data_IF_181093533747
#
_entry.id   IF_181093533747
#
_cell.length_a   1.000
_cell.length_b   1.000
_cell.length_c   1.000
_cell.angle_alpha   90.00
_cell.angle_beta   90.00
_cell.angle_gamma   90.00
#
_symmetry.space_group_name_H-M   'P 1'
#
loop_
_entity.id
_entity.type
_entity.pdbx_description
1 polymer ?
#
# COMPACT_ATOMS: atom_id res chain seq x y z
N UNK A 1 -7.01 4.44 4.73
CA UNK A 1 -6.56 3.61 3.86
C UNK A 1 -5.36 4.53 3.27
N UNK A 2 -4.35 4.45 2.82
CA UNK A 2 -3.55 5.37 1.62
C UNK A 2 -4.03 5.25 0.69
N UNK A 3 -4.77 4.42 -0.15
CA UNK A 3 -5.10 4.57 -1.60
C UNK A 3 -5.67 5.46 -1.84
N UNK A 4 -5.77 6.45 -3.01
CA UNK A 4 -6.14 7.47 -3.03
C UNK A 4 -7.53 7.23 -3.62
N UNK A 5 -8.19 8.62 -3.12
CA UNK A 5 -9.64 8.10 -3.07
C UNK A 5 -10.27 7.28 -1.81
N UNK A 6 -9.64 6.48 -1.48
CA UNK A 6 -10.18 5.04 -0.68
C UNK A 6 -10.57 6.28 1.31
N UNK A 7 -11.91 5.92 1.66
CA UNK A 7 -12.39 6.16 3.00
C UNK A 7 -12.11 5.72 4.18
N UNK A 8 -11.59 4.23 3.66
CA UNK A 8 -11.57 3.44 4.73
C UNK A 8 -10.72 3.81 5.62
N UNK A 9 -10.83 3.74 7.58
CA UNK A 9 -10.14 4.22 8.18
C UNK A 9 -9.19 3.50 8.50
N UNK A 10 -8.16 3.99 9.17
CA UNK A 10 -7.06 3.54 9.66
C UNK A 10 -7.61 2.21 10.50
N UNK A 11 -8.29 1.96 11.47
CA UNK A 11 -8.45 0.59 11.65
C UNK A 11 -8.81 -0.20 11.10
N UNK A 12 -9.29 -0.53 9.98
CA UNK A 12 -9.34 -1.10 9.36
C UNK A 12 -8.21 -1.51 7.87
N UNK A 13 -6.58 -1.13 8.28
CA UNK A 13 -5.84 -1.33 6.85
C UNK A 13 -5.01 -1.76 8.48
N UNK A 14 -4.09 -2.71 7.22
CA UNK A 14 -2.94 -3.55 7.44
C UNK A 14 -2.07 -2.88 7.29
N UNK A 15 -0.99 -2.91 7.94
CA UNK A 15 0.58 -2.10 7.57
C UNK A 15 1.46 -2.95 5.98
N UNK A 16 1.33 -2.70 5.24
CA UNK A 16 2.04 -2.90 4.20
C UNK A 16 3.39 -2.33 4.52
N UNK A 17 4.26 -3.24 4.42
CA UNK A 17 6.06 -2.31 4.40
C UNK A 17 6.37 -1.88 2.91
N UNK A 18 6.86 -0.86 2.79
CA UNK A 18 7.30 -0.44 1.72
C UNK A 18 8.59 -0.83 1.47
N UNK A 19 9.19 -1.20 1.83
CA UNK A 19 10.69 -2.33 1.76
C UNK A 19 10.27 -3.89 2.47
N UNK A 20 9.93 -4.75 1.33
CA UNK A 20 9.49 -6.12 1.76
C UNK A 20 10.26 -6.99 2.46
N UNK A 21 9.14 -7.32 3.31
CA UNK A 21 10.06 -8.33 4.43
C UNK A 21 10.95 -9.27 3.75
N UNK A 22 10.20 -10.00 2.48
CA UNK A 22 11.17 -11.20 1.79
C UNK A 22 12.54 -10.97 1.27
N UNK A 23 12.44 -9.60 1.20
CA UNK A 23 14.07 -8.97 0.59
C UNK A 23 14.56 -8.55 1.99
N UNK A 24 14.42 -8.71 3.08
CA UNK A 24 15.67 -8.55 4.73
C UNK A 24 14.63 -7.30 4.93
N UNK A 25 13.65 -6.99 4.33
CA UNK A 25 12.80 -5.17 5.05
C UNK A 25 12.65 -5.81 6.42
N UNK A 26 12.54 -4.65 7.30
CA UNK A 26 12.49 -4.23 8.62
C UNK A 26 11.37 -3.77 8.87
N UNK A 27 10.76 -3.71 9.66
CA UNK A 27 9.58 -3.35 10.69
C UNK A 27 9.75 -1.86 10.84
N UNK A 28 9.13 -1.00 9.91
CA UNK A 28 9.75 0.69 10.36
C UNK A 28 8.58 1.32 10.24
N UNK A 29 7.81 1.76 11.21
CA UNK A 29 6.66 2.87 11.35
C UNK A 29 6.82 4.00 10.23
N UNK A 30 7.76 4.38 9.57
CA UNK A 30 7.99 5.59 9.25
C UNK A 30 8.30 5.23 7.57
N UNK A 31 8.01 4.00 7.21
CA UNK A 31 7.97 3.23 6.19
C UNK A 31 7.08 2.40 5.89
N UNK A 32 6.16 2.41 7.15
CA UNK A 32 4.39 1.59 6.97
C UNK A 32 3.49 2.46 6.27
N UNK A 33 2.90 1.47 5.14
CA UNK A 33 1.52 2.29 4.32
C UNK A 33 0.38 1.30 4.64
N UNK A 34 -0.86 2.05 5.74
CA UNK A 34 -1.72 1.55 6.04
C UNK A 34 -2.42 1.28 4.94
N UNK A 35 -3.07 -0.13 4.40
CA UNK A 35 -3.86 -0.71 3.38
C UNK A 35 -4.96 -0.99 4.25
N UNK A 36 -5.72 -0.91 3.43
CA UNK A 36 -7.73 -1.67 3.87
C UNK A 36 -7.14 -3.26 3.22
N UNK A 37 -8.17 -3.84 3.61
CA UNK A 37 -7.41 -5.54 2.78
C UNK A 37 -7.62 -5.46 1.23
N UNK A 38 -8.41 -4.62 0.75
CA UNK A 38 -8.50 -4.50 -1.19
C UNK A 38 -7.71 -4.26 -1.18
N UNK A 39 -7.29 -3.15 -0.83
CA UNK A 39 -5.64 -2.32 -1.54
C UNK A 39 -4.55 -3.01 -1.18
N UNK A 40 -4.61 -3.77 0.09
CA UNK A 40 -3.26 -4.99 0.44
C UNK A 40 -3.11 -5.43 -0.18
N UNK A 41 -4.36 -6.33 -0.78
CA UNK A 41 -3.87 -7.14 -1.90
C UNK A 41 -3.77 -7.21 -3.16
N UNK A 42 -4.50 -5.64 -3.51
CA UNK A 42 -4.29 -5.06 -4.57
C UNK A 42 -2.73 -4.86 -4.85
N UNK A 43 -1.70 -4.05 -4.10
CA UNK A 43 -0.60 -3.22 -4.37
C UNK A 43 0.86 -5.33 -4.63
N UNK A 44 0.15 -5.99 -4.09
CA UNK A 44 0.91 -7.46 -4.30
C UNK A 44 0.22 -8.14 -5.96
N UNK A 45 -0.46 -7.26 -6.42
CA UNK A 45 -1.60 -7.71 -7.53
C UNK A 45 -0.49 -7.51 -8.95
N UNK A 46 0.10 -9.09 -9.66
CA UNK A 46 1.20 -8.54 -10.41
C UNK A 46 0.07 -7.61 -11.83
N UNK A 47 -1.19 -8.05 -12.34
CA UNK A 47 -1.60 -7.47 -13.25
C UNK A 47 -2.17 -5.77 -12.76
N UNK A 48 -1.05 -5.41 -10.96
CA UNK A 48 -1.36 -3.58 -11.27
C UNK A 48 0.28 -3.26 -10.82
N UNK A 49 -0.07 -1.83 -11.80
CA UNK A 49 1.26 -1.05 -11.34
C UNK A 49 0.34 -0.11 -10.40
N UNK A 50 1.58 0.15 -9.08
CA UNK A 50 1.55 0.98 -7.92
C UNK A 50 2.16 1.99 -7.90
N UNK A 51 1.89 3.58 -7.35
CA UNK A 51 2.52 4.79 -7.28
C UNK A 51 2.00 5.89 -6.08
N UNK A 52 3.49 5.51 -5.57
CA UNK A 52 2.84 6.43 -4.18
C UNK A 52 3.61 8.33 -4.20
N UNK A 53 3.06 8.72 -4.34
CA UNK A 53 2.73 10.40 -4.89
C UNK A 53 3.59 11.40 -3.36
N UNK A 54 3.65 12.10 -3.18
CA UNK A 54 4.36 13.35 -2.55
C UNK A 54 3.17 12.97 -1.00
N UNK A 55 2.28 13.48 -1.43
CA UNK A 55 1.37 13.82 -0.22
C UNK A 55 1.40 12.22 0.63
N UNK A 56 2.10 11.20 0.23
CA UNK A 56 1.61 9.51 0.71
C UNK A 56 0.91 8.77 0.10
N UNK A 57 -0.07 9.88 -0.93
CA UNK A 57 -1.04 8.62 -1.24
C UNK A 57 -0.44 8.08 -2.15
N UNK A 58 -1.18 6.73 -2.57
CA UNK A 58 -1.04 5.38 -3.43
C UNK A 58 -1.92 5.20 -4.56
N UNK A 59 -1.96 5.91 -5.67
CA UNK A 59 -2.87 5.59 -7.12
C UNK A 59 -2.63 3.78 -7.54
N UNK A 60 -3.02 3.13 -7.85
CA UNK A 60 -3.41 1.81 -8.72
C UNK A 60 -3.45 2.00 -10.05
N UNK A 61 -3.21 1.17 -11.13
CA UNK A 61 -3.30 1.49 -12.50
C UNK A 61 -3.26 0.00 -12.33
N UNK A 62 -4.11 -0.84 -13.94
CA UNK A 62 -3.79 -1.92 -14.04
C UNK A 62 -2.98 -2.33 -15.25
N UNK A 63 -1.79 -2.72 -15.37
CA UNK A 63 -1.29 -3.25 -16.50
C UNK A 63 -2.07 -3.64 -17.47
N UNK A 64 -1.72 -3.33 -18.72
CA UNK A 64 -2.48 -3.19 -19.79
C UNK A 64 -1.27 -4.15 -20.92
#
# INVERSE_FOLDING_TARGET
CLADGCDRPYAWTDLHHQDPWSTGGRTNLDKAEPLCGFHHHRIHDPAYHHKRHPDGTITFHRRC
#
